data_IF_313189353533
#
_entry.id   IF_313189353533
#
_cell.length_a   1.000
_cell.length_b   1.000
_cell.length_c   1.000
_cell.angle_alpha   90.00
_cell.angle_beta   90.00
_cell.angle_gamma   90.00
#
_symmetry.space_group_name_H-M   'P 1'
#
loop_
_entity.id
_entity.type
_entity.pdbx_description
1 polymer ?
#
# COMPACT_ATOMS: atom_id res chain seq x y z
N UNK A 1 31.44 -10.98 26.37
CA UNK A 1 32.00 -10.83 27.28
C UNK A 1 31.52 -9.16 27.77
N UNK A 2 31.05 -8.46 27.47
CA UNK A 2 30.76 -6.95 27.98
C UNK A 2 28.98 -7.37 28.72
N UNK A 3 28.47 -8.52 28.13
CA UNK A 3 27.01 -8.42 29.25
C UNK A 3 27.33 -9.56 30.51
N UNK A 4 28.59 -10.66 30.45
CA UNK A 4 29.17 -11.02 32.33
C UNK A 4 29.56 -9.73 32.81
N UNK A 5 30.03 -8.77 32.55
CA UNK A 5 30.75 -7.48 33.31
C UNK A 5 29.69 -6.80 33.63
N UNK A 6 28.52 -6.65 33.34
CA UNK A 6 27.10 -5.59 33.62
C UNK A 6 26.29 -7.14 34.59
N UNK A 7 26.27 -8.04 34.77
CA UNK A 7 25.17 -8.64 35.72
C UNK A 7 25.95 -9.51 36.55
N UNK A 8 27.50 -9.08 36.64
CA UNK A 8 28.39 -10.16 37.81
C UNK A 8 28.41 -11.66 37.55
N UNK A 9 27.93 -12.63 36.60
CA UNK A 9 27.33 -13.39 35.96
C UNK A 9 29.09 -14.02 36.19
N UNK A 10 29.45 -15.03 35.71
CA UNK A 10 30.95 -15.77 35.59
C UNK A 10 30.27 -16.03 33.98
N UNK A 11 31.61 -15.43 33.22
CA UNK A 11 31.69 -15.70 31.53
C UNK A 11 31.54 -17.40 31.66
N UNK A 12 31.89 -17.89 32.10
CA UNK A 12 31.19 -19.53 32.08
C UNK A 12 30.27 -19.36 32.17
N UNK A 13 29.15 -19.51 33.00
CA UNK A 13 28.06 -19.41 33.30
C UNK A 13 27.02 -18.73 31.85
N UNK A 14 27.76 -17.87 31.35
CA UNK A 14 27.25 -17.17 30.06
C UNK A 14 27.01 -17.85 29.12
N UNK A 15 28.68 -18.46 28.72
CA UNK A 15 29.00 -18.98 27.99
C UNK A 15 28.09 -20.58 27.57
N UNK A 16 27.55 -21.31 28.72
CA UNK A 16 27.16 -22.17 29.34
C UNK A 16 25.46 -22.19 28.71
N UNK A 17 25.12 -21.12 29.04
CA UNK A 17 23.57 -20.43 28.74
C UNK A 17 23.36 -20.14 27.80
N UNK A 18 24.41 -19.59 26.85
CA UNK A 18 24.72 -19.72 25.17
C UNK A 18 24.11 -20.60 24.56
N UNK A 19 25.45 -21.46 24.87
CA UNK A 19 25.34 -22.97 24.52
C UNK A 19 24.24 -23.92 24.59
N UNK A 20 22.97 -23.85 25.44
CA UNK A 20 21.93 -24.46 25.57
C UNK A 20 20.98 -23.57 25.32
N UNK A 21 21.17 -22.39 24.19
CA UNK A 21 20.25 -21.99 23.63
C UNK A 21 20.18 -22.37 22.34
N UNK A 22 18.97 -22.81 21.81
CA UNK A 22 18.94 -23.46 20.32
C UNK A 22 19.32 -22.52 19.42
N UNK A 23 20.41 -22.73 18.46
CA UNK A 23 20.92 -22.39 17.15
C UNK A 23 19.85 -21.03 16.88
N UNK A 24 20.06 -19.60 16.56
CA UNK A 24 18.93 -18.81 16.46
C UNK A 24 18.72 -19.07 14.99
N UNK A 25 17.54 -19.81 14.79
CA UNK A 25 16.55 -19.89 13.27
C UNK A 25 17.25 -19.00 12.72
N UNK A 26 17.84 -19.61 11.55
CA UNK A 26 18.77 -18.17 10.33
C UNK A 26 17.12 -17.87 9.84
N UNK A 27 17.15 -16.65 9.64
CA UNK A 27 15.59 -16.11 8.90
C UNK A 27 15.74 -17.22 7.28
N UNK A 28 16.70 -17.20 6.89
CA UNK A 28 16.85 -17.66 5.60
C UNK A 28 16.42 -19.09 5.58
N UNK A 29 16.39 -19.41 6.62
CA UNK A 29 16.24 -21.65 6.71
C UNK A 29 14.56 -21.25 7.28
N UNK A 30 14.22 -20.50 8.28
CA UNK A 30 12.77 -20.79 8.47
C UNK A 30 11.83 -20.28 6.89
N UNK A 31 12.22 -19.21 6.03
CA UNK A 31 11.77 -18.68 5.23
C UNK A 31 11.89 -20.04 4.14
N UNK A 32 12.96 -20.71 3.83
CA UNK A 32 13.13 -21.83 3.16
C UNK A 32 12.40 -22.87 3.84
N UNK A 33 12.03 -23.40 4.70
CA UNK A 33 11.37 -24.66 5.50
C UNK A 33 9.90 -24.25 5.32
N UNK A 34 9.17 -22.74 5.61
CA UNK A 34 7.82 -22.26 5.04
C UNK A 34 7.53 -22.06 3.84
N UNK A 35 8.49 -21.84 3.01
CA UNK A 35 8.47 -22.49 1.69
C UNK A 35 8.34 -23.56 0.70
N UNK A 36 9.07 -24.45 1.17
CA UNK A 36 8.87 -26.17 1.14
C UNK A 36 7.92 -26.66 1.60
N UNK A 37 6.96 -26.05 2.73
CA UNK A 37 5.98 -26.56 3.56
C UNK A 37 4.91 -25.92 2.20
N UNK A 38 4.90 -24.87 1.81
CA UNK A 38 4.15 -24.28 1.33
C UNK A 38 4.17 -24.75 -0.42
N UNK A 39 5.15 -25.55 -0.81
CA UNK A 39 5.84 -26.80 -1.96
C UNK A 39 5.10 -27.51 -2.05
N UNK A 40 4.43 -28.47 -0.37
CA UNK A 40 3.93 -29.39 -0.69
C UNK A 40 2.37 -29.60 -0.47
N UNK A 41 1.86 -28.50 -0.58
CA UNK A 41 0.09 -28.00 -0.71
C UNK A 41 0.09 -28.25 -2.73
N UNK A 42 -0.79 -28.89 -3.38
CA UNK A 42 -0.45 -29.87 -4.65
C UNK A 42 -1.52 -28.08 -4.79
N UNK A 43 -0.56 -27.40 -5.88
CA UNK A 43 -1.09 -26.15 -6.58
C UNK A 43 -2.42 -26.60 -7.41
N UNK A 44 -3.85 -26.94 -7.00
CA UNK A 44 -4.92 -26.80 -7.83
C UNK A 44 -5.51 -25.16 -7.79
N UNK A 45 -4.90 -24.63 -8.22
CA UNK A 45 -5.51 -22.96 -8.75
C UNK A 45 -4.74 -22.61 -9.88
N UNK A 46 -4.84 -21.45 -10.45
CA UNK A 46 -4.49 -21.02 -11.83
C UNK A 46 -3.31 -20.26 -11.35
N UNK A 47 -1.86 -20.78 -12.00
CA UNK A 47 -1.10 -19.97 -11.84
C UNK A 47 -1.16 -18.93 -11.82
N UNK A 48 -0.59 -18.37 -10.31
CA UNK A 48 -0.55 -16.89 -9.94
C UNK A 48 0.22 -15.68 -10.60
N UNK A 49 -0.18 -15.53 -11.89
CA UNK A 49 0.16 -14.46 -12.85
C UNK A 49 1.46 -13.19 -11.45
N UNK A 50 2.69 -13.67 -12.32
CA UNK A 50 4.05 -12.67 -11.22
C UNK A 50 3.33 -11.38 -11.69
N UNK A 51 3.03 -10.36 -10.65
CA UNK A 51 3.13 -9.44 -10.96
C UNK A 51 4.06 -8.47 -11.61
N UNK A 52 3.55 -6.98 -12.33
CA UNK A 52 4.91 -6.35 -12.73
C UNK A 52 5.22 -5.81 -11.74
N UNK A 53 6.58 -4.70 -12.10
CA UNK A 53 7.26 -4.26 -11.11
C UNK A 53 5.47 -2.46 -11.00
N UNK A 54 5.09 -2.49 -11.85
CA UNK A 54 4.19 -1.29 -11.79
C UNK A 54 3.08 -1.76 -10.86
N UNK A 55 2.29 -2.96 -10.80
CA UNK A 55 1.83 -3.23 -10.01
C UNK A 55 2.06 -3.26 -8.80
N UNK A 56 3.38 -3.88 -8.64
CA UNK A 56 3.61 -4.10 -7.15
C UNK A 56 3.84 -2.58 -6.93
N UNK A 57 4.18 -1.44 -7.37
CA UNK A 57 4.39 -0.57 -6.96
C UNK A 57 2.70 0.21 -6.57
N UNK A 58 2.23 -0.20 -7.34
CA UNK A 58 1.06 0.39 -7.11
C UNK A 58 0.10 0.09 -5.28
N UNK A 59 0.23 -1.41 -5.37
CA UNK A 59 0.12 -1.89 -4.32
C UNK A 59 0.91 -1.39 -3.00
N UNK A 60 1.89 -1.02 -3.15
CA UNK A 60 2.82 -0.57 -2.17
C UNK A 60 2.16 0.91 -2.23
N UNK A 61 2.04 1.96 -3.05
CA UNK A 61 1.36 3.14 -2.46
C UNK A 61 -0.52 3.20 -1.95
N UNK A 62 -0.78 1.92 -2.47
CA UNK A 62 -2.52 1.68 -2.16
C UNK A 62 -1.74 1.83 -0.16
N UNK A 63 -0.97 0.90 -0.09
CA UNK A 63 -0.89 0.59 1.46
C UNK A 63 -0.05 1.34 2.18
N UNK A 64 0.82 1.88 1.70
CA UNK A 64 0.97 3.12 2.43
C UNK A 64 0.23 4.03 2.66
N UNK A 65 -0.52 4.48 1.99
CA UNK A 65 -1.84 5.26 2.01
C UNK A 65 -2.76 4.82 2.74
N UNK A 66 -3.48 4.00 2.89
CA UNK A 66 -3.89 3.44 3.87
C UNK A 66 -3.49 3.04 5.52
N UNK A 67 -2.15 2.70 5.40
CA UNK A 67 -1.76 3.12 6.83
C UNK A 67 -0.90 4.42 7.10
N UNK A 68 -1.31 5.83 6.37
CA UNK A 68 -1.03 6.86 7.11
C UNK A 68 -2.15 7.54 7.34
N UNK A 69 -3.09 7.54 6.45
CA UNK A 69 -5.00 7.77 7.09
C UNK A 69 -5.59 6.79 7.89
N UNK A 70 -4.89 5.64 8.64
CA UNK A 70 -5.42 4.93 9.59
C UNK A 70 -5.25 5.04 10.90
N UNK A 71 -3.79 5.91 10.99
CA UNK A 71 -3.17 6.23 11.98
C UNK A 71 -3.20 7.74 12.18
N UNK A 72 -4.08 8.27 11.58
CA UNK A 72 -4.08 10.05 11.07
C UNK A 72 -5.59 9.91 11.14
N UNK A 73 -6.70 10.03 11.73
CA UNK A 73 -8.03 9.90 11.61
C UNK A 73 -8.40 10.99 10.70
N UNK A 74 -8.24 12.56 11.43
CA UNK A 74 -8.53 13.78 10.58
C UNK A 74 -8.05 14.01 9.90
N UNK A 75 -7.04 13.58 8.97
CA UNK A 75 -6.77 13.46 7.58
C UNK A 75 -7.45 12.49 7.23
N UNK A 76 -7.19 11.44 7.28
CA UNK A 76 -8.50 10.51 7.11
C UNK A 76 -9.80 11.28 6.71
N UNK A 77 -10.55 11.91 7.28
CA UNK A 77 -11.62 12.25 6.94
C UNK A 77 -11.47 13.37 5.67
N UNK A 78 -10.41 14.44 5.81
CA UNK A 78 -9.91 14.95 4.84
C UNK A 78 -9.93 14.72 3.62
N UNK A 79 -9.83 13.67 3.15
CA UNK A 79 -9.42 12.43 2.33
C UNK A 79 -10.63 11.66 2.18
N UNK A 80 -11.78 12.11 2.95
CA UNK A 80 -12.79 11.15 2.26
C UNK A 80 -12.97 10.60 1.00
N UNK A 81 -13.33 11.89 0.42
CA UNK A 81 -13.67 12.25 -0.80
C UNK A 81 -12.64 11.21 -2.25
N UNK A 82 -11.68 11.36 -1.89
CA UNK A 82 -10.27 10.71 -2.59
C UNK A 82 -10.44 9.49 -2.44
N UNK A 83 -10.32 8.60 -1.16
CA UNK A 83 -10.38 7.24 -0.68
C UNK A 83 -12.30 6.95 -1.70
N UNK A 84 -12.84 7.62 -1.36
CA UNK A 84 -14.36 6.97 -1.98
C UNK A 84 -13.71 6.34 -3.54
N UNK A 85 -13.61 7.68 -4.41
CA UNK A 85 -13.04 8.05 -5.17
C UNK A 85 -11.84 7.42 -6.50
N UNK A 86 -10.90 6.70 -5.29
CA UNK A 86 -9.72 5.69 -5.76
C UNK A 86 -9.84 3.63 -6.18
N UNK A 87 -9.46 3.96 -7.10
CA UNK A 87 -9.65 2.54 -8.00
C UNK A 87 -8.40 1.79 -7.21
N UNK A 88 -9.28 0.93 -6.20
CA UNK A 88 -8.31 -0.23 -5.44
C UNK A 88 -7.67 -1.12 -6.33
N UNK A 89 -6.95 -1.51 -6.81
CA UNK A 89 -6.58 -2.66 -7.45
C UNK A 89 -6.25 -3.88 -6.26
N UNK A 90 -6.02 -3.92 -4.94
CA UNK A 90 -6.49 -5.08 -4.03
C UNK A 90 -7.63 -5.02 -3.22
N UNK A 91 -8.37 -6.11 -3.73
CA UNK A 91 -9.54 -5.78 -2.83
C UNK A 91 -9.77 -6.24 -1.23
N UNK A 92 -8.57 -6.05 -1.04
CA UNK A 92 -8.29 -6.42 0.34
C UNK A 92 -8.30 -4.75 0.73
N UNK A 93 -7.60 -3.79 0.10
CA UNK A 93 -7.32 -2.78 0.34
C UNK A 93 -8.54 -1.47 -0.25
N UNK A 94 -9.31 -2.30 -0.72
CA UNK A 94 -10.71 -2.04 -1.05
C UNK A 94 -11.67 -1.59 -0.06
N UNK A 95 -11.53 -3.16 0.80
CA UNK A 95 -12.20 -2.96 2.00
C UNK A 95 -12.05 -2.52 3.06
N UNK A 96 -10.66 -2.87 3.23
CA UNK A 96 -10.29 -1.72 3.79
C UNK A 96 -10.04 -0.94 4.11
N UNK A 97 -10.10 0.31 2.93
CA UNK A 97 -10.99 1.62 2.77
C UNK A 97 -12.07 2.19 3.14
N UNK A 98 -13.06 1.21 2.48
CA UNK A 98 -14.30 0.99 3.03
C UNK A 98 -14.31 0.95 4.23
N UNK A 99 -14.33 0.41 5.02
CA UNK A 99 -13.41 0.46 6.58
C UNK A 99 -13.30 1.65 7.47
N UNK A 100 -12.30 2.04 6.71
CA UNK A 100 -11.66 3.66 7.28
C UNK A 100 -13.10 4.63 6.96
N UNK A 101 -13.31 4.51 5.85
CA UNK A 101 -14.46 5.52 5.90
C UNK A 101 -16.15 5.00 6.60
N UNK A 102 -16.38 3.88 6.73
CA UNK A 102 -18.05 3.91 7.59
C UNK A 102 -17.54 4.16 9.10
N UNK A 103 -16.09 3.62 9.85
CA UNK A 103 -15.88 3.82 10.73
C UNK A 103 -16.19 5.27 10.73
N UNK A 104 -15.12 6.14 10.04
CA UNK A 104 -15.69 7.61 10.18
C UNK A 104 -16.53 8.80 9.47
N UNK A 105 -17.25 7.97 9.18
CA UNK A 105 -18.85 8.37 8.87
C UNK A 105 -19.61 8.06 10.00
N UNK A 106 -19.56 6.82 10.54
CA UNK A 106 -20.71 6.69 11.88
C UNK A 106 -19.65 7.45 12.88
N UNK A 107 -18.14 7.80 13.41
CA UNK A 107 -17.88 8.65 14.20
C UNK A 107 -16.33 8.85 14.05
N UNK A 108 -16.91 10.26 13.68
CA UNK A 108 -15.87 11.39 13.23
C UNK A 108 -14.93 11.26 14.08
N UNK A 109 -14.95 11.04 15.17
CA UNK A 109 -14.10 11.72 16.28
C UNK A 109 -13.12 9.72 17.03
N UNK A 110 -13.38 9.02 16.36
CA UNK A 110 -12.75 7.46 15.84
C UNK A 110 -11.31 7.89 16.11
N UNK A 111 -10.52 7.01 17.08
CA UNK A 111 -9.32 6.69 17.08
C UNK A 111 -8.73 6.02 16.01
N UNK A 112 -7.62 5.68 15.77
CA UNK A 112 -6.36 5.24 15.33
C UNK A 112 -7.12 3.88 15.50
N UNK A 113 -6.90 3.29 16.47
CA UNK A 113 -7.07 2.03 17.34
C UNK A 113 -8.38 1.37 16.97
N UNK A 114 -9.28 1.91 16.75
CA UNK A 114 -10.96 1.82 16.40
C UNK A 114 -10.75 1.51 15.26
N UNK A 115 -10.04 2.43 14.40
CA UNK A 115 -10.37 2.02 12.55
C UNK A 115 -9.46 0.63 12.49
N UNK A 116 -8.46 0.75 13.40
CA UNK A 116 -7.58 -0.49 13.02
C UNK A 116 -8.23 -1.87 13.24
N UNK A 117 -8.96 -1.89 14.30
CA UNK A 117 -9.58 -2.56 14.99
C UNK A 117 -11.26 -3.03 14.07
N UNK A 118 -11.87 -2.02 13.81
CA UNK A 118 -12.68 -2.44 12.56
C UNK A 118 -12.72 -2.87 11.49
N UNK A 119 -11.16 -2.27 10.95
CA UNK A 119 -10.89 -2.81 9.29
C UNK A 119 -10.51 -4.58 9.97
N UNK A 120 -9.61 -4.60 11.11
CA UNK A 120 -9.19 -6.25 11.51
C UNK A 120 -10.37 -7.27 11.66
N UNK A 121 -11.20 -6.28 11.91
CA UNK A 121 -12.55 -7.73 12.03
C UNK A 121 -13.58 -7.78 10.74
N UNK A 122 -13.49 -6.76 9.66
CA UNK A 122 -13.21 -6.99 8.34
C UNK A 122 -12.64 -8.23 7.45
N UNK A 123 -11.46 -8.09 7.77
CA UNK A 123 -10.29 -9.07 7.31
C UNK A 123 -9.32 -8.81 8.55
N UNK A 124 -9.38 -9.92 9.06
CA UNK A 124 -7.56 -10.54 9.73
C UNK A 124 -6.81 -9.78 8.93
N UNK A 125 -6.24 -9.81 8.15
CA UNK A 125 -4.76 -9.41 7.06
C UNK A 125 -4.99 -7.54 7.39
N UNK A 126 -5.61 -7.48 7.48
CA UNK A 126 -6.15 -5.71 7.33
C UNK A 126 -5.05 -5.01 8.86
N UNK A 127 -4.97 -5.86 9.78
CA UNK A 127 -4.02 -5.22 10.90
C UNK A 127 -2.41 -4.94 10.14
N UNK A 128 -2.35 -5.91 9.75
CA UNK A 128 -0.59 -6.38 9.33
C UNK A 128 -0.34 -5.48 7.68
N UNK A 129 -1.34 -4.87 7.13
CA UNK A 129 -1.79 -3.96 6.29
C UNK A 129 -1.19 -2.72 7.04
N UNK A 130 -1.88 -1.85 7.55
CA UNK A 130 -2.03 -1.13 8.45
C UNK A 130 -1.40 -0.94 9.64
N UNK A 131 -0.33 -1.25 9.64
CA UNK A 131 0.85 -1.33 11.35
C UNK A 131 2.12 -1.59 10.26
N UNK A 132 2.21 -2.35 8.84
CA UNK A 132 3.65 -2.20 8.39
C UNK A 132 3.91 -0.92 7.11
N UNK A 133 3.27 -0.43 7.22
CA UNK A 133 3.52 1.38 6.70
C UNK A 133 3.67 2.44 7.88
N UNK A 134 4.10 3.55 6.90
CA UNK A 134 4.51 4.49 8.22
C UNK A 134 6.34 4.66 8.33
N UNK A 135 7.06 3.64 7.86
CA UNK A 135 8.85 4.55 8.13
C UNK A 135 9.20 4.87 6.83
N UNK A 136 8.24 5.39 5.62
CA UNK A 136 9.12 5.68 4.20
C UNK A 136 9.43 6.96 4.43
N UNK A 137 9.45 7.65 5.42
CA UNK A 137 9.04 8.99 4.99
C UNK A 137 9.56 10.06 6.13
N UNK A 138 10.54 9.66 7.11
CA UNK A 138 10.58 10.41 8.43
C UNK A 138 10.76 11.97 9.02
N UNK A 139 10.42 12.72 7.34
CA UNK A 139 10.93 13.99 7.80
C UNK A 139 9.48 14.59 6.95
N UNK A 140 8.98 14.34 6.60
CA UNK A 140 7.47 14.86 6.06
C UNK A 140 6.21 14.81 6.84
N UNK A 141 5.15 15.69 7.09
CA UNK A 141 4.16 15.49 7.79
C UNK A 141 3.17 14.85 6.96
N UNK A 142 2.59 13.86 8.46
CA UNK A 142 1.04 12.78 7.87
C UNK A 142 0.57 13.24 6.70
N UNK A 143 0.56 15.02 6.69
CA UNK A 143 -1.03 15.17 5.46
C UNK A 143 -0.22 15.64 4.07
N UNK A 144 0.97 15.91 3.94
CA UNK A 144 2.11 15.86 2.88
C UNK A 144 2.70 14.37 2.45
N UNK A 145 2.42 13.39 3.10
CA UNK A 145 2.37 12.25 2.79
C UNK A 145 1.23 11.59 2.31
N UNK A 146 0.18 12.08 2.66
CA UNK A 146 -1.26 11.29 2.32
C UNK A 146 -1.73 11.79 1.36
N UNK A 147 -1.62 13.55 0.98
CA UNK A 147 -1.62 13.94 -0.10
C UNK A 147 -0.91 13.98 -1.23
N UNK A 148 0.39 13.56 -1.29
CA UNK A 148 1.52 13.09 -2.30
C UNK A 148 0.89 11.45 -2.83
N UNK A 149 1.02 10.65 -1.82
CA UNK A 149 0.56 9.01 -2.01
C UNK A 149 -0.97 9.23 -3.00
N UNK A 150 -2.17 10.02 -2.16
CA UNK A 150 -3.17 10.29 -3.03
C UNK A 150 -3.29 10.72 -4.30
N UNK A 151 -2.42 12.14 -5.01
CA UNK A 151 -1.96 12.38 -6.15
C UNK A 151 -1.33 11.24 -6.96
N UNK A 152 -0.49 10.50 -6.36
CA UNK A 152 0.55 9.91 -7.02
C UNK A 152 -0.73 8.35 -7.26
N UNK A 153 -2.00 8.25 -6.46
CA UNK A 153 -2.57 6.79 -7.04
C UNK A 153 -3.62 7.63 -8.62
N UNK A 154 -4.25 8.38 -8.10
CA UNK A 154 -5.04 9.30 -9.18
C UNK A 154 -4.31 9.75 -10.15
N UNK A 155 -3.00 10.12 -10.34
CA UNK A 155 -2.68 9.80 -12.01
C UNK A 155 -2.04 8.32 -12.19
N UNK A 156 -1.25 7.62 -11.31
CA UNK A 156 -2.00 5.84 -11.98
C UNK A 156 -3.21 5.84 -12.27
N UNK A 157 -4.49 6.25 -12.10
CA UNK A 157 -5.51 6.02 -12.39
C UNK A 157 -6.16 6.33 -13.93
N UNK A 158 -5.97 8.00 -13.51
CA UNK A 158 -5.77 8.45 -15.62
C UNK A 158 -5.22 7.97 -16.40
N UNK A 159 -3.64 7.40 -15.55
CA UNK A 159 -3.03 6.77 -16.95
C UNK A 159 -3.36 5.49 -17.34
N UNK A 160 -4.21 4.69 -16.69
CA UNK A 160 -4.52 3.34 -16.61
C UNK A 160 -6.19 3.63 -17.25
N UNK A 161 -6.92 4.51 -17.45
CA UNK A 161 -8.07 4.95 -18.12
C UNK A 161 -7.66 5.34 -19.70
N UNK A 162 -6.84 5.99 -19.56
CA UNK A 162 -6.30 6.51 -20.62
C UNK A 162 -5.63 5.20 -21.68
N UNK A 163 -5.19 4.25 -20.98
CA UNK A 163 -4.71 2.94 -21.86
C UNK A 163 -6.02 2.13 -21.74
N UNK A 164 -6.91 2.28 -20.84
CA UNK A 164 -8.28 1.35 -21.93
C UNK A 164 -9.13 2.24 -22.86
N UNK A 165 -8.84 3.50 -22.79
CA UNK A 165 -9.45 4.32 -24.38
C UNK A 165 -8.85 3.73 -25.58
N UNK A 166 -7.40 4.13 -25.08
CA UNK A 166 -6.64 3.66 -26.28
C UNK A 166 -6.72 2.17 -27.45
N UNK A 167 -6.95 1.37 -26.15
CA UNK A 167 -6.92 0.10 -26.33
C UNK A 167 -8.70 0.07 -26.98
N UNK A 168 -9.51 0.62 -26.78
CA UNK A 168 -11.04 0.89 -27.50
C UNK A 168 -10.46 1.18 -28.64
N UNK A 169 -9.77 2.08 -29.02
CA UNK A 169 -9.56 3.55 -30.23
C UNK A 169 -8.69 2.49 -31.29
N UNK A 170 -8.11 1.22 -30.89
CA UNK A 170 -7.51 0.32 -31.72
C UNK A 170 -8.76 -0.14 -32.32
N UNK A 171 -9.70 -0.90 -31.80
CA UNK A 171 -10.84 -1.66 -32.75
C UNK A 171 -10.99 -0.90 -34.01
N UNK A 172 -10.57 -1.67 -34.84
CA UNK A 172 -10.37 -0.88 -36.21
C UNK A 172 -12.79 -1.02 -37.37
N UNK A 173 -13.11 -1.62 -36.05
CA UNK A 173 -14.67 -1.66 -36.23
C UNK A 173 -15.39 -0.15 -35.82
N UNK A 174 -15.11 0.18 -35.06
CA UNK A 174 -15.34 1.86 -34.51
C UNK A 174 -14.88 2.99 -35.26
N UNK A 175 -13.69 2.87 -36.33
CA UNK A 175 -13.58 3.93 -37.02
C UNK A 175 -14.32 4.66 -38.20
N UNK A 176 -14.69 5.50 -38.20
CA UNK A 176 -15.26 6.52 -38.59
C UNK A 176 -17.02 6.67 -38.15
N UNK A 177 -16.86 6.23 -36.64
CA UNK A 177 -18.29 6.21 -36.20
C UNK A 177 -18.02 7.10 -35.16
N UNK A 178 -19.35 7.89 -34.74
CA UNK A 178 -19.93 9.15 -33.31
C UNK A 178 -19.20 8.61 -32.48
N UNK A 179 -18.94 6.97 -32.09
CA UNK A 179 -18.45 6.31 -30.86
C UNK A 179 -16.95 6.43 -30.97
N UNK A 180 -16.15 6.74 -31.51
CA UNK A 180 -14.80 6.82 -32.53
C UNK A 180 -14.20 7.71 -31.85
N UNK A 181 -14.98 9.06 -32.67
CA UNK A 181 -14.38 10.24 -32.14
C UNK A 181 -15.21 11.20 -30.82
N UNK A 182 -16.01 9.98 -29.96
CA UNK A 182 -16.18 10.83 -28.76
C UNK A 182 -15.07 9.89 -27.68
N UNK A 183 -14.38 8.93 -27.93
CA UNK A 183 -13.58 8.02 -27.56
C UNK A 183 -12.35 9.01 -27.23
N UNK A 184 -12.31 9.36 -28.92
CA UNK A 184 -11.10 10.10 -29.10
C UNK A 184 -10.87 11.20 -28.15
N UNK A 185 -12.21 11.99 -28.13
CA UNK A 185 -12.27 13.37 -27.23
C UNK A 185 -12.34 13.09 -25.79
N UNK A 186 -12.43 12.16 -25.22
CA UNK A 186 -12.18 11.43 -23.86
C UNK A 186 -11.28 11.44 -23.63
N UNK A 187 -10.28 10.84 -24.31
CA UNK A 187 -8.86 10.30 -24.09
C UNK A 187 -7.90 11.45 -24.23
N UNK A 188 -8.34 12.69 -25.21
CA UNK A 188 -7.54 13.70 -25.54
C UNK A 188 -7.79 14.48 -24.29
N UNK A 189 -8.53 14.94 -23.31
CA UNK A 189 -9.24 15.49 -22.17
C UNK A 189 -8.87 14.51 -20.79
N UNK A 190 -8.52 13.71 -21.01
CA UNK A 190 -7.65 12.98 -19.62
C UNK A 190 -6.42 13.28 -19.91
N UNK A 191 -5.82 13.09 -20.96
CA UNK A 191 -4.05 13.42 -21.22
C UNK A 191 -3.88 14.78 -20.90
N UNK A 192 -4.97 15.73 -21.42
CA UNK A 192 -4.54 17.37 -20.58
C UNK A 192 -4.90 17.43 -19.46
N UNK A 193 -5.96 16.49 -18.59
CA UNK A 193 -6.04 16.40 -17.26
C UNK A 193 -4.71 15.57 -16.57
N UNK A 194 -4.11 14.79 -16.97
CA UNK A 194 -3.06 13.85 -16.33
C UNK A 194 -1.88 15.01 -16.63
N UNK A 195 -1.41 15.98 -17.49
CA UNK A 195 -0.91 16.76 -17.59
C UNK A 195 -0.89 18.02 -16.63
N UNK A 196 -1.53 18.30 -16.18
CA UNK A 196 -1.79 19.28 -15.16
C UNK A 196 -1.87 18.70 -14.00
N UNK A 197 -1.99 17.21 -13.80
CA UNK A 197 -2.16 16.96 -12.50
C UNK A 197 -0.58 16.47 -12.37
N UNK A 198 0.20 15.63 -13.28
CA UNK A 198 1.47 15.54 -12.97
C UNK A 198 2.08 17.22 -12.86
N UNK A 199 2.13 18.18 -14.17
CA UNK A 199 2.23 19.46 -13.23
C UNK A 199 2.13 20.02 -11.77
N UNK A 200 1.31 19.89 -11.18
CA UNK A 200 0.68 20.18 -9.87
C UNK A 200 1.71 19.59 -9.12
N UNK A 201 1.18 18.35 -9.08
CA UNK A 201 2.27 17.30 -8.46
C UNK A 201 3.27 17.47 -8.21
N UNK A 202 3.64 17.89 -6.56
CA UNK A 202 5.12 18.57 -5.63
C UNK A 202 5.49 16.82 -5.65
N UNK A 203 7.15 16.80 -5.46
CA UNK A 203 7.15 15.46 -4.93
C UNK A 203 7.95 16.42 -3.17
N UNK A 204 7.56 15.35 -2.44
CA UNK A 204 7.93 15.73 -0.93
C UNK A 204 8.92 16.08 -0.49
N UNK A 205 9.31 17.15 -0.08
CA UNK A 205 10.47 17.88 0.34
C UNK A 205 10.94 17.06 1.28
N UNK A 206 11.94 16.46 0.95
CA UNK A 206 13.31 16.25 2.08
C UNK A 206 13.84 17.42 2.23
N UNK A 207 13.40 18.18 3.71
CA UNK A 207 14.47 19.22 4.19
C UNK A 207 16.40 18.54 4.16
N UNK A 208 16.33 18.99 2.99
CA UNK A 208 18.08 18.11 2.92
C UNK A 208 19.03 18.90 3.87
N UNK A 209 19.70 17.73 4.45
CA UNK A 209 20.58 18.05 5.53
C UNK A 209 21.75 19.07 4.56
N UNK A 210 22.17 20.07 4.72
CA UNK A 210 23.24 20.49 4.34
C UNK A 210 24.18 20.69 5.34
#
# INVERSE_FOLDING_TARGET
>A
IQIAGRTRAREEDVLEALSKLAPPVRYGEALAEEAAAQALVPAQGPARRALSKTELNRLRLERELLSVLAQNPLIALAHADSLAQTKWHDPLHSAIASSILDTLMSDPAASAAIIVSNAAAVDGRAGRVLTAGGNSIETASPEEVARFLAEELAIGDAEDAIEELRCQLADESLKGTEEYDFLFQATTALQKELLEKRLAHKPVAHEGRL
#
